data_IF_848063973839
#
_entry.id   IF_848063973839
#
_cell.length_a   1.000
_cell.length_b   1.000
_cell.length_c   1.000
_cell.angle_alpha   90.00
_cell.angle_beta   90.00
_cell.angle_gamma   90.00
#
_symmetry.space_group_name_H-M   'P 1'
#
loop_
_entity.id
_entity.type
_entity.pdbx_description
1 polymer ?
#
# COMPACT_ATOMS: atom_id res chain seq x y z
N UNK A 1 6.08 -26.89 -14.37
CA UNK A 1 4.93 -26.61 -14.18
C UNK A 1 4.74 -25.49 -13.71
N UNK A 2 4.43 -24.56 -14.29
CA UNK A 2 4.26 -23.21 -14.47
C UNK A 2 3.70 -22.38 -12.77
N UNK A 3 4.50 -21.67 -12.01
CA UNK A 3 4.01 -21.23 -11.10
C UNK A 3 2.73 -20.55 -11.50
N UNK A 4 1.56 -20.94 -10.83
CA UNK A 4 0.16 -20.26 -11.07
C UNK A 4 -0.02 -18.89 -10.44
N UNK A 5 0.41 -17.59 -10.85
CA UNK A 5 0.15 -16.33 -10.45
C UNK A 5 -0.90 -16.34 -9.80
N UNK A 6 -1.74 -16.44 -8.84
CA UNK A 6 -3.47 -15.73 -8.58
C UNK A 6 -2.80 -14.72 -7.34
N UNK A 7 -3.19 -13.37 -8.36
CA UNK A 7 -3.50 -12.21 -7.38
C UNK A 7 -4.60 -12.55 -6.47
N UNK A 8 -4.85 -12.44 -5.15
CA UNK A 8 -5.62 -12.14 -4.02
C UNK A 8 -5.96 -10.63 -3.81
N UNK A 9 -6.77 -10.02 -5.15
CA UNK A 9 -6.76 -8.51 -4.80
C UNK A 9 -7.20 -7.91 -3.32
N UNK A 10 -7.83 -8.45 -2.94
CA UNK A 10 -8.67 -8.31 -1.51
C UNK A 10 -7.56 -8.05 -0.74
N UNK A 11 -6.39 -9.74 -0.58
CA UNK A 11 -5.16 -9.22 0.13
C UNK A 11 -4.10 -7.83 -0.19
N UNK A 12 -4.26 -7.60 -1.21
CA UNK A 12 -3.48 -6.62 -1.70
C UNK A 12 -3.87 -5.09 -1.25
N UNK A 13 -5.19 -5.10 -1.28
CA UNK A 13 -5.51 -3.82 -0.31
C UNK A 13 -5.30 -4.00 0.93
N UNK A 14 -5.75 -4.96 1.88
CA UNK A 14 -5.35 -5.21 2.88
C UNK A 14 -4.16 -4.80 3.14
N UNK A 15 -3.23 -5.66 3.00
CA UNK A 15 -1.92 -5.15 2.80
C UNK A 15 -1.16 -3.76 2.53
N UNK A 16 -2.01 -2.92 2.19
CA UNK A 16 -1.21 -1.80 1.29
C UNK A 16 -2.27 -0.74 2.78
N UNK A 17 -3.32 -1.30 3.25
CA UNK A 17 -4.00 -0.40 4.38
C UNK A 17 -3.29 -0.69 5.68
N UNK A 18 -2.79 -2.23 6.14
CA UNK A 18 -1.51 -2.32 6.77
C UNK A 18 -0.56 -1.63 6.18
N UNK A 19 0.08 -1.32 5.65
CA UNK A 19 1.71 -0.72 5.02
C UNK A 19 1.72 1.02 5.35
N UNK A 20 -0.11 1.52 5.42
CA UNK A 20 -0.74 2.96 5.88
C UNK A 20 -0.46 3.24 7.32
N UNK A 21 -1.22 2.17 7.69
CA UNK A 21 -1.01 2.44 9.17
C UNK A 21 -0.34 2.28 9.60
N UNK A 22 0.84 1.69 9.27
CA UNK A 22 2.32 1.01 9.87
C UNK A 22 2.86 2.78 9.35
N UNK A 23 3.09 3.40 8.84
CA UNK A 23 3.73 4.65 8.25
C UNK A 23 3.22 5.74 9.32
N UNK A 24 1.60 5.48 9.15
CA UNK A 24 1.10 6.21 10.31
C UNK A 24 0.93 6.54 11.46
N UNK A 25 1.50 5.19 12.10
CA UNK A 25 2.31 5.23 13.64
C UNK A 25 3.62 5.29 13.55
N UNK A 26 4.10 5.07 12.74
CA UNK A 26 5.67 5.44 13.01
C UNK A 26 5.71 7.38 12.57
N UNK A 27 4.96 7.61 12.19
CA UNK A 27 5.15 9.46 12.01
C UNK A 27 4.25 10.19 13.05
N UNK A 28 3.47 9.17 14.12
CA UNK A 28 2.96 9.76 14.97
C UNK A 28 3.92 9.87 16.21
N UNK A 29 4.89 9.17 15.84
CA UNK A 29 5.69 8.63 16.98
C UNK A 29 6.86 9.77 17.57
N UNK A 30 6.89 10.77 16.80
CA UNK A 30 7.99 12.22 16.87
C UNK A 30 8.15 12.80 17.57
N UNK A 31 7.21 12.74 18.99
CA UNK A 31 7.27 14.06 19.93
C UNK A 31 8.04 13.83 21.50
N UNK A 32 8.28 12.48 21.91
CA UNK A 32 8.29 12.26 23.32
C UNK A 32 9.83 12.93 23.72
N UNK A 33 10.89 12.30 22.57
CA UNK A 33 11.94 11.68 23.25
C UNK A 33 13.05 13.17 23.38
N UNK A 34 12.85 14.51 22.97
CA UNK A 34 13.55 15.76 22.94
C UNK A 34 12.84 16.51 24.21
N UNK A 35 11.89 16.78 24.54
CA UNK A 35 10.75 16.62 25.37
C UNK A 35 11.52 16.31 26.76
N UNK A 36 11.46 14.70 26.94
CA UNK A 36 11.69 14.27 27.87
C UNK A 36 13.69 14.17 28.38
N UNK A 37 14.47 13.96 27.46
CA UNK A 37 15.73 14.83 27.89
C UNK A 37 16.07 15.54 28.89
N UNK A 38 15.73 16.85 28.50
CA UNK A 38 15.54 18.17 29.23
C UNK A 38 14.49 17.94 30.80
N UNK A 39 13.99 16.80 31.06
CA UNK A 39 13.36 16.93 32.32
C UNK A 39 14.29 15.66 33.01
N UNK A 40 15.19 15.11 32.60
CA UNK A 40 15.67 14.10 33.77
C UNK A 40 16.90 14.49 34.85
N UNK A 41 17.01 15.73 34.70
CA UNK A 41 17.32 16.48 36.18
C UNK A 41 18.91 15.97 36.06
N UNK A 42 19.79 15.14 35.19
CA UNK A 42 21.27 14.39 35.07
C UNK A 42 21.65 14.78 34.23
N UNK A 43 22.76 15.36 34.01
CA UNK A 43 23.12 15.88 32.57
C UNK A 43 24.08 14.60 31.86
N UNK A 44 23.95 13.67 32.76
CA UNK A 44 24.84 11.96 31.72
C UNK A 44 23.97 11.48 30.99
N UNK A 45 22.67 11.34 32.22
CA UNK A 45 21.05 11.06 31.25
C UNK A 45 20.21 11.56 30.48
N UNK A 46 20.41 12.92 30.48
CA UNK A 46 20.28 13.91 29.49
C UNK A 46 20.71 13.80 27.99
N UNK A 47 22.25 13.21 28.19
CA UNK A 47 22.84 12.82 27.20
C UNK A 47 22.81 11.40 26.31
N UNK A 48 22.41 10.62 27.40
CA UNK A 48 22.16 8.92 26.68
C UNK A 48 20.39 9.42 26.56
N UNK A 49 19.95 9.93 27.06
CA UNK A 49 18.20 9.98 26.06
C UNK A 49 18.43 10.63 24.79
N UNK A 50 19.42 11.68 24.37
CA UNK A 50 19.15 12.28 23.56
C UNK A 50 19.92 11.79 22.43
N UNK A 51 20.86 10.90 22.98
CA UNK A 51 21.69 9.86 21.95
C UNK A 51 20.94 8.76 21.56
N UNK A 52 19.74 8.27 22.43
CA UNK A 52 18.48 7.64 21.80
C UNK A 52 17.80 7.84 20.99
N UNK A 53 17.30 9.48 21.63
CA UNK A 53 16.03 9.97 20.73
C UNK A 53 16.57 10.30 19.02
N UNK A 54 18.08 10.68 19.23
CA UNK A 54 18.44 10.50 17.63
C UNK A 54 18.76 9.31 17.27
N UNK A 55 19.05 7.94 17.39
CA UNK A 55 19.50 6.89 16.76
C UNK A 55 17.44 6.57 16.78
N UNK A 56 16.84 6.95 17.27
CA UNK A 56 15.66 6.62 16.98
C UNK A 56 14.91 7.40 15.67
N UNK A 57 15.39 8.57 16.05
CA UNK A 57 14.74 9.28 14.18
C UNK A 57 15.30 8.63 13.31
N UNK A 58 16.78 8.45 13.30
CA UNK A 58 17.46 7.93 12.46
C UNK A 58 16.69 6.49 11.60
N UNK A 59 16.73 5.25 12.70
CA UNK A 59 16.39 4.40 12.64
C UNK A 59 14.64 3.65 12.00
N UNK A 60 14.10 4.86 12.89
CA UNK A 60 12.48 5.22 12.32
C UNK A 60 12.41 5.67 10.94
N UNK A 61 13.02 6.93 10.47
CA UNK A 61 13.23 7.55 9.13
C UNK A 61 13.42 6.13 8.09
N UNK A 62 14.15 5.14 8.57
CA UNK A 62 14.96 4.50 7.46
C UNK A 62 12.97 3.16 7.47
N UNK A 63 12.58 2.91 8.68
CA UNK A 63 11.63 2.41 8.29
C UNK A 63 10.66 2.71 7.70
N UNK A 64 10.70 4.59 7.50
CA UNK A 64 9.42 4.86 6.77
C UNK A 64 9.93 4.81 5.22
N UNK A 65 10.96 4.71 4.69
CA UNK A 65 11.50 4.84 3.48
C UNK A 65 11.31 3.12 3.50
N UNK A 66 11.49 2.10 4.06
CA UNK A 66 11.25 0.93 3.61
C UNK A 66 9.89 0.02 3.39
N UNK A 67 8.85 0.85 4.38
CA UNK A 67 7.86 0.89 4.35
C UNK A 67 6.98 1.47 3.13
N UNK A 68 7.44 3.08 2.58
CA UNK A 68 6.68 3.20 1.81
C UNK A 68 7.12 2.57 0.27
N UNK A 69 8.48 2.42 0.02
CA UNK A 69 8.71 1.56 -0.68
C UNK A 69 8.14 0.69 -1.10
N UNK A 70 7.56 -0.72 -0.37
CA UNK A 70 7.00 -1.55 -0.46
C UNK A 70 5.92 -1.08 -0.40
N UNK A 71 4.77 -1.01 -0.02
CA UNK A 71 3.74 0.38 -0.02
C UNK A 71 3.51 0.25 -2.28
N UNK A 72 4.68 1.22 -1.97
CA UNK A 72 4.64 1.66 -3.42
C UNK A 72 5.20 0.55 -4.76
N UNK A 73 5.55 -1.07 -4.57
CA UNK A 73 5.80 -1.76 -5.43
C UNK A 73 4.83 -2.86 -5.49
N UNK A 74 3.90 -2.91 -4.37
CA UNK A 74 2.70 -3.32 -3.82
C UNK A 74 1.54 -2.58 -4.87
N UNK A 75 1.68 -1.47 -4.95
CA UNK A 75 0.32 -0.42 -6.03
C UNK A 75 1.22 -0.86 -7.37
N UNK A 76 2.24 -1.14 -7.86
CA UNK A 76 2.23 -1.43 -8.92
C UNK A 76 2.26 -2.22 -9.50
N UNK A 77 1.80 -3.34 -8.68
CA UNK A 77 1.78 -4.91 -8.88
C UNK A 77 0.51 -4.82 -9.22
N UNK A 78 -0.62 -3.98 -8.23
CA UNK A 78 -1.75 -4.13 -8.47
C UNK A 78 -2.49 -3.63 -9.56
N UNK A 79 -1.84 -2.16 -9.74
CA UNK A 79 -2.12 -1.72 -11.28
C UNK A 79 -1.63 -2.35 -12.59
N UNK A 80 -0.71 -3.06 -12.49
CA UNK A 80 -0.49 -3.49 -13.65
C UNK A 80 -1.45 -4.95 -14.03
N UNK A 81 -1.94 -5.68 -12.84
CA UNK A 81 -2.91 -6.36 -12.98
C UNK A 81 -4.40 -5.93 -13.03
N UNK A 82 -5.11 -4.95 -12.89
CA UNK A 82 -6.00 -4.42 -13.02
C UNK A 82 -5.98 -3.85 -14.49
N UNK A 83 -4.44 -3.39 -15.16
CA UNK A 83 -4.37 -2.78 -16.35
C UNK A 83 -4.79 -4.34 -17.31
N UNK A 84 -3.69 -5.22 -17.08
CA UNK A 84 -4.10 -6.39 -17.73
C UNK A 84 -5.76 -7.20 -17.73
N UNK A 85 -6.30 -6.98 -16.36
CA UNK A 85 -7.79 -7.79 -16.33
C UNK A 85 -8.59 -6.46 -17.21
N UNK A 86 -8.17 -5.31 -17.85
CA UNK A 86 -9.10 -4.87 -18.01
C UNK A 86 -8.99 -4.84 -19.38
N UNK A 87 -7.58 -4.73 -20.38
CA UNK A 87 -7.17 -5.40 -21.49
C UNK A 87 -8.04 -6.40 -21.84
N UNK A 88 -7.99 -8.05 -21.39
CA UNK A 88 -8.60 -8.86 -21.46
C UNK A 88 -9.94 -9.00 -21.80
N UNK A 89 -10.47 -8.29 -20.86
CA UNK A 89 -12.09 -7.94 -20.76
C UNK A 89 -12.18 -7.17 -21.50
N UNK A 90 -11.87 -5.88 -22.71
CA UNK A 90 -12.05 -5.54 -23.45
C UNK A 90 -11.80 -6.45 -25.01
N UNK A 91 -10.98 -7.35 -25.31
CA UNK A 91 -10.37 -8.46 -25.72
C UNK A 91 -11.74 -9.45 -25.93
N UNK A 92 -12.28 -10.32 -24.98
CA UNK A 92 -13.49 -10.81 -24.84
C UNK A 92 -14.24 -10.05 -25.18
N UNK A 93 -14.93 -9.16 -25.07
CA UNK A 93 -16.16 -7.83 -25.15
C UNK A 93 -15.78 -7.57 -26.80
N UNK A 94 -14.83 -7.36 -27.37
CA UNK A 94 -14.56 -6.79 -28.93
C UNK A 94 -15.00 -8.57 -29.74
N UNK A 95 -14.59 -9.23 -29.38
CA UNK A 95 -14.65 -10.68 -29.63
C UNK A 95 -15.95 -11.20 -29.52
N UNK A 96 -16.91 -10.73 -29.03
CA UNK A 96 -18.05 -11.22 -28.25
C UNK A 96 -18.97 -10.93 -29.60
N UNK A 97 -18.85 -9.63 -29.87
CA UNK A 97 -19.55 -8.78 -31.33
C UNK A 97 -21.10 -8.38 -30.28
N UNK A 98 -22.00 -7.32 -31.11
CA UNK A 98 -23.25 -7.22 -31.04
C UNK A 98 -23.88 -8.03 -31.14
N UNK A 99 -24.61 -9.02 -29.96
CA UNK A 99 -25.62 -9.32 -30.44
C UNK A 99 -26.81 -8.86 -31.39
N UNK A 100 -26.55 -9.11 -32.18
CA UNK A 100 -27.97 -8.11 -33.80
C UNK A 100 -29.04 -9.22 -32.63
N UNK A 101 -30.17 -7.95 -32.87
CA UNK A 101 -31.65 -8.28 -32.20
C UNK A 101 -31.84 -8.60 -33.90
N UNK A 102 -32.15 -10.27 -34.05
CA UNK A 102 -32.77 -10.36 -35.08
C UNK A 102 -33.82 -9.95 -35.67
N UNK A 103 -33.71 -9.38 -37.22
CA UNK A 103 -34.79 -8.57 -37.54
C UNK A 103 -36.25 -9.47 -38.12
N UNK A 104 -37.32 -9.21 -37.36
CA UNK A 104 -38.42 -9.81 -37.43
C UNK A 104 -39.01 -10.52 -36.73
N UNK A 105 -39.17 -10.30 -35.97
CA UNK A 105 -40.49 -10.93 -34.52
C UNK A 105 -41.20 -9.74 -34.17
N UNK A 106 -42.74 -9.33 -34.86
CA UNK A 106 -43.33 -8.80 -34.30
C UNK A 106 -44.01 -8.79 -33.31
N UNK A 107 -43.82 -7.66 -32.38
CA UNK A 107 -43.88 -7.34 -30.92
C UNK A 107 -45.90 -7.39 -31.36
N UNK A 108 -46.02 -9.42 -30.21
CA UNK A 108 -47.19 -9.19 -29.99
C UNK A 108 -48.08 -8.38 -28.91
N UNK A 109 -48.98 -7.48 -29.72
CA UNK A 109 -49.62 -6.90 -28.62
C UNK A 109 -50.43 -7.27 -28.10
#
# INVERSE_FOLDING_TARGET
MGDRLVIEGELLTQTQTHLQSILTEFEGAEKFSEHVASLTGHPRLENEVRGFASSWNIKRAEVIKSVTALKESIGAISDAFNTLDADLAKALADTAGPVQAVPGIPSAS
#
